data_IF_247165155119
#
_entry.id   IF_247165155119
#
_cell.length_a   1.000
_cell.length_b   1.000
_cell.length_c   1.000
_cell.angle_alpha   90.00
_cell.angle_beta   90.00
_cell.angle_gamma   90.00
#
_symmetry.space_group_name_H-M   'P 1'
#
loop_
_entity.id
_entity.type
_entity.pdbx_description
1 polymer ?
#
# COMPACT_ATOMS: atom_id res chain seq x y z
N UNK A 1 10.31 17.10 0.62
CA UNK A 1 9.83 16.04 1.04
C UNK A 1 9.86 14.73 0.00
N UNK A 2 10.40 13.83 -0.15
CA UNK A 2 10.29 12.42 -0.91
C UNK A 2 9.15 11.55 -0.80
N UNK A 3 8.60 10.75 -1.92
CA UNK A 3 7.90 10.42 -2.27
C UNK A 3 6.93 9.49 -1.21
N UNK A 4 7.53 8.47 -0.65
CA UNK A 4 7.15 8.11 0.74
C UNK A 4 6.70 8.87 1.52
N UNK A 5 7.22 9.92 1.94
CA UNK A 5 6.90 10.96 3.01
C UNK A 5 5.16 11.94 2.81
N UNK A 6 5.62 11.95 1.18
CA UNK A 6 3.99 12.63 0.66
C UNK A 6 3.07 11.46 0.09
N UNK A 7 3.35 10.29 -0.04
CA UNK A 7 2.32 9.56 -0.20
C UNK A 7 1.44 9.09 1.36
N UNK A 8 2.53 8.75 2.73
CA UNK A 8 1.92 8.53 3.84
C UNK A 8 1.41 9.86 4.37
N UNK A 9 1.54 11.22 4.57
CA UNK A 9 0.96 12.26 4.61
C UNK A 9 -0.41 12.30 4.32
N UNK A 10 -0.35 11.74 3.03
CA UNK A 10 -1.56 12.21 2.38
C UNK A 10 -2.79 10.96 2.88
N UNK A 11 -2.27 9.92 2.88
CA UNK A 11 -3.01 8.61 3.35
C UNK A 11 -3.62 9.13 4.84
N UNK A 12 -2.71 9.36 5.80
CA UNK A 12 -3.20 9.53 7.41
C UNK A 12 -3.91 10.87 7.20
N UNK A 13 -3.81 11.79 6.11
CA UNK A 13 -4.52 12.87 6.20
C UNK A 13 -6.19 12.20 6.06
N UNK A 14 -6.22 11.31 4.51
CA UNK A 14 -7.56 11.02 4.63
C UNK A 14 -7.86 9.94 5.83
N UNK A 15 -7.15 9.30 6.25
CA UNK A 15 -7.33 8.60 7.55
C UNK A 15 -8.42 9.68 9.31
N UNK A 16 -7.83 10.77 8.97
CA UNK A 16 -7.83 11.81 10.19
C UNK A 16 -9.13 12.73 9.61
N UNK A 17 -9.73 12.91 8.26
CA UNK A 17 -10.61 13.24 7.93
C UNK A 17 -11.95 12.42 7.62
N UNK A 18 -12.08 11.13 8.40
CA UNK A 18 -12.90 10.37 8.32
C UNK A 18 -14.07 10.31 9.39
N UNK A 19 -15.61 10.25 8.60
CA UNK A 19 -16.40 10.55 10.21
C UNK A 19 -16.43 8.72 10.19
N UNK A 20 -17.64 9.02 11.56
CA UNK A 20 -17.58 7.61 12.69
C UNK A 20 -18.57 6.88 11.37
N UNK A 21 -19.13 6.93 10.33
CA UNK A 21 -20.07 5.96 9.24
C UNK A 21 -19.20 5.83 8.15
N UNK A 22 -17.51 6.17 8.05
CA UNK A 22 -16.97 5.52 7.32
C UNK A 22 -16.54 4.59 7.58
N UNK A 23 -15.98 3.94 8.86
CA UNK A 23 -14.72 2.77 9.45
C UNK A 23 -15.83 1.86 9.10
N UNK A 24 -17.05 2.01 9.01
CA UNK A 24 -18.04 0.65 8.46
C UNK A 24 -18.25 0.48 7.23
N UNK A 25 -17.84 1.07 6.55
CA UNK A 25 -18.09 1.52 4.87
C UNK A 25 -17.21 -0.18 4.23
N UNK A 26 -17.25 -0.46 3.33
CA UNK A 26 -16.25 -1.68 2.42
C UNK A 26 -15.25 -0.32 1.92
N UNK A 27 -13.52 -0.67 2.04
CA UNK A 27 -12.49 -0.48 1.17
C UNK A 27 -12.54 -0.92 0.07
N UNK A 28 -11.74 -0.89 -0.52
CA UNK A 28 -10.89 -1.21 -1.53
C UNK A 28 -10.47 -2.70 -1.79
N UNK A 29 -9.82 -3.27 -0.45
CA UNK A 29 -9.54 -4.33 0.08
C UNK A 29 -10.82 -5.39 -0.04
N UNK A 30 -11.19 -6.37 -0.97
CA UNK A 30 -12.50 -7.55 -1.23
C UNK A 30 -12.63 -7.87 0.48
N UNK A 31 -13.78 -7.66 0.98
CA UNK A 31 -13.95 -8.21 2.28
C UNK A 31 -13.70 -7.56 3.59
N UNK A 32 -12.47 -6.40 3.71
CA UNK A 32 -12.34 -5.38 4.09
C UNK A 32 -13.21 -3.84 4.60
N UNK A 33 -13.81 -3.91 5.67
CA UNK A 33 -14.11 -2.23 5.88
C UNK A 33 -12.54 -1.35 6.21
N UNK A 34 -12.86 -0.06 6.30
CA UNK A 34 -12.04 0.59 6.33
C UNK A 34 -11.17 0.78 7.33
N UNK A 35 -12.14 0.27 8.71
CA UNK A 35 -11.43 -0.07 10.05
C UNK A 35 -10.55 -0.80 9.71
N UNK A 36 -10.60 -2.27 9.31
CA UNK A 36 -9.90 -2.82 8.67
C UNK A 36 -8.59 -2.99 8.09
N UNK A 37 -8.80 -2.34 7.16
CA UNK A 37 -7.77 -1.42 6.49
C UNK A 37 -6.92 -0.58 7.08
N UNK A 38 -7.68 0.23 7.98
CA UNK A 38 -6.39 1.25 9.24
C UNK A 38 -5.89 0.33 9.87
N UNK A 39 -6.65 -0.62 10.77
CA UNK A 39 -5.59 -1.56 11.43
C UNK A 39 -4.65 -2.24 10.71
N UNK A 40 -4.41 -3.14 9.26
CA UNK A 40 -3.26 -3.12 8.72
C UNK A 40 -2.16 -1.84 8.62
N UNK A 41 -2.74 -0.93 8.30
CA UNK A 41 -1.83 0.33 7.96
C UNK A 41 -1.21 0.58 9.79
N UNK A 42 -1.62 0.05 10.35
CA UNK A 42 -0.95 -0.05 11.91
C UNK A 42 -0.07 -0.64 11.96
N UNK A 43 -0.10 -2.35 11.00
CA UNK A 43 1.10 -3.09 11.44
C UNK A 43 2.11 -2.46 10.37
N UNK A 44 1.82 -2.07 9.30
CA UNK A 44 2.50 -1.88 8.13
C UNK A 44 3.60 -0.31 8.38
N UNK A 45 3.20 0.53 9.55
CA UNK A 45 4.05 1.42 10.20
C UNK A 45 4.49 0.81 11.38
N UNK A 46 4.11 -0.16 11.77
CA UNK A 46 5.44 -1.12 12.72
C UNK A 46 6.60 -1.57 11.87
N UNK A 47 5.97 -2.45 10.76
CA UNK A 47 7.22 -3.24 9.56
C UNK A 47 8.02 -1.75 9.31
N UNK A 48 7.74 -0.40 9.05
CA UNK A 48 8.68 0.43 9.12
C UNK A 48 9.14 1.20 9.74
N UNK A 49 9.28 1.02 11.43
CA UNK A 49 9.69 1.42 12.17
C UNK A 49 10.87 0.47 13.00
N UNK A 50 10.01 -1.30 13.19
CA UNK A 50 11.36 -2.69 12.72
C UNK A 50 12.33 -2.79 11.55
N UNK A 51 11.78 -1.99 10.12
CA UNK A 51 12.85 -2.46 9.44
C UNK A 51 13.96 -1.60 9.67
N UNK A 52 13.69 0.08 9.75
CA UNK A 52 14.79 1.11 9.97
C UNK A 52 15.42 0.91 11.07
N UNK A 53 15.35 0.28 12.26
CA UNK A 53 16.07 -0.05 13.17
C UNK A 53 16.56 -1.71 12.98
N UNK A 54 17.01 -2.44 11.96
CA UNK A 54 16.93 -3.85 11.61
C UNK A 54 17.85 -3.57 10.85
N UNK A 55 19.51 -3.16 11.07
CA UNK A 55 20.66 -2.87 10.52
C UNK A 55 21.38 -4.14 9.80
N UNK A 56 21.61 -4.14 8.64
CA UNK A 56 22.31 -5.74 7.78
C UNK A 56 23.60 -5.49 7.92
N UNK A 57 24.77 -5.88 7.64
CA UNK A 57 26.25 -5.55 7.24
C UNK A 57 26.14 -6.41 5.66
N UNK A 58 25.35 -7.41 5.64
CA UNK A 58 25.43 -7.79 4.34
C UNK A 58 25.49 -6.79 3.14
N UNK A 59 25.35 -7.72 1.83
CA UNK A 59 25.31 -6.76 0.49
C UNK A 59 23.91 -6.70 0.34
N UNK A 60 23.43 -5.95 -0.34
CA UNK A 60 22.35 -5.52 -1.20
C UNK A 60 21.97 -6.90 -1.46
N UNK A 61 20.70 -7.86 -1.54
CA UNK A 61 19.64 -8.49 -2.21
C UNK A 61 18.77 -8.19 -2.70
N UNK A 62 18.08 -6.96 -2.68
CA UNK A 62 17.02 -6.75 -3.47
C UNK A 62 17.55 -5.21 -3.24
N UNK A 63 16.05 -4.57 -4.16
CA UNK A 63 15.96 -2.95 -4.39
C UNK A 63 14.36 -2.93 -4.21
N UNK A 64 13.91 -1.79 -4.44
CA UNK A 64 12.64 -1.17 -4.33
C UNK A 64 12.02 -1.99 -5.47
N UNK A 65 12.42 -2.53 -6.47
CA UNK A 65 11.23 -3.06 -7.41
C UNK A 65 11.44 -4.81 -7.21
N UNK A 66 12.42 -5.13 -6.79
CA UNK A 66 12.79 -6.75 -6.07
C UNK A 66 12.60 -7.03 -4.75
N UNK A 67 11.97 -6.12 -4.23
CA UNK A 67 11.18 -6.55 -3.10
C UNK A 67 10.23 -6.86 -3.04
N UNK A 68 9.57 -6.58 -4.16
CA UNK A 68 7.94 -7.72 -4.16
C UNK A 68 8.51 -8.71 -5.05
N UNK A 69 7.43 -9.58 -4.98
CA UNK A 69 6.94 -11.11 -5.78
C UNK A 69 5.88 -11.18 -6.19
N UNK A 70 5.67 -11.59 -7.62
CA UNK A 70 4.75 -11.41 -7.94
C UNK A 70 3.74 -12.86 -7.54
N UNK A 71 2.70 -13.17 -6.55
CA UNK A 71 1.90 -13.86 -5.74
C UNK A 71 0.63 -14.34 -6.13
N UNK A 72 0.09 -15.81 -5.99
CA UNK A 72 -1.58 -15.72 -6.07
C UNK A 72 -2.39 -15.05 -5.41
N UNK A 73 -3.29 -14.78 -5.82
CA UNK A 73 -4.06 -13.39 -5.40
C UNK A 73 -4.55 -14.52 -3.55
N UNK A 74 -4.96 -13.80 -2.62
CA UNK A 74 -5.26 -14.50 -1.26
C UNK A 74 -6.38 -15.27 -1.11
N UNK A 75 -6.86 -16.45 -1.00
CA UNK A 75 -8.08 -16.81 -0.62
C UNK A 75 -9.33 -16.88 0.25
N UNK A 76 -8.34 -16.25 1.23
CA UNK A 76 -9.38 -16.07 2.51
C UNK A 76 -9.17 -16.87 3.51
N UNK A 77 -8.51 -18.37 2.94
CA UNK A 77 -8.90 -19.90 3.47
C UNK A 77 -7.81 -19.97 4.92
N UNK A 78 -6.62 -18.62 4.74
CA UNK A 78 -6.17 -19.07 5.93
C UNK A 78 -6.48 -18.58 7.01
N UNK A 79 -6.33 -19.21 8.66
CA UNK A 79 -6.80 -18.42 9.41
C UNK A 79 -6.23 -17.38 9.93
N UNK A 80 -4.91 -16.75 9.84
CA UNK A 80 -4.46 -15.50 9.79
C UNK A 80 -5.16 -14.45 8.70
N UNK A 81 -6.15 -14.86 7.51
CA UNK A 81 -6.63 -14.26 6.90
C UNK A 81 -7.48 -13.05 7.36
N UNK A 82 -8.52 -13.73 8.59
CA UNK A 82 -9.30 -13.39 9.44
C UNK A 82 -8.46 -12.73 10.77
N UNK A 83 -7.24 -12.78 10.58
CA UNK A 83 -6.49 -12.08 11.87
C UNK A 83 -6.91 -10.11 12.29
N UNK A 84 -6.88 -9.48 10.86
CA UNK A 84 -6.90 -8.10 10.89
C UNK A 84 -8.07 -7.89 11.24
N UNK A 85 -9.22 -8.51 10.55
CA UNK A 85 -10.64 -7.86 10.74
C UNK A 85 -10.78 -8.56 12.52
N UNK A 86 -10.59 -9.47 13.29
CA UNK A 86 -10.61 -9.41 14.41
C UNK A 86 -9.98 -8.65 15.19
N UNK A 87 -8.77 -8.32 14.90
CA UNK A 87 -7.82 -7.30 15.68
C UNK A 87 -8.66 -5.46 15.23
N UNK A 88 -8.90 -5.46 14.34
CA UNK A 88 -10.30 -4.10 14.06
C UNK A 88 -10.92 -4.40 15.35
N UNK A 89 -11.88 -5.30 15.29
CA UNK A 89 -12.95 -5.38 15.95
C UNK A 89 -13.07 -4.94 17.25
N UNK A 90 -11.68 -5.53 17.29
CA UNK A 90 -10.99 -5.23 19.20
C UNK A 90 -10.68 -4.15 20.19
N UNK A 91 -10.80 -3.06 18.97
CA UNK A 91 -10.60 -1.70 19.32
C UNK A 91 -12.19 -0.91 19.47
N UNK A 92 -13.32 -1.88 19.78
CA UNK A 92 -14.98 -1.53 19.35
C UNK A 92 -15.22 -0.09 19.46
N UNK A 93 -14.30 1.21 19.76
CA UNK A 93 -14.76 2.11 18.97
C UNK A 93 -13.83 2.45 17.96
N UNK A 94 -14.14 3.36 16.89
CA UNK A 94 -13.44 3.84 15.53
C UNK A 94 -12.39 5.09 15.87
N UNK A 95 -12.55 5.60 17.32
CA UNK A 95 -11.98 6.55 17.54
C UNK A 95 -10.28 6.13 18.37
N UNK A 96 -10.46 5.03 18.87
CA UNK A 96 -9.73 4.10 19.45
C UNK A 96 -8.65 3.27 18.61
N UNK A 97 -9.02 3.38 17.73
CA UNK A 97 -8.08 2.62 16.62
C UNK A 97 -7.67 3.93 15.73
N UNK A 98 -8.13 5.18 15.56
CA UNK A 98 -8.25 6.15 14.76
C UNK A 98 -6.41 6.38 15.87
N UNK A 99 -6.93 7.04 17.12
CA UNK A 99 -5.75 7.57 17.76
C UNK A 99 -4.44 6.41 17.91
N UNK A 100 -4.41 4.82 17.74
CA UNK A 100 -3.61 3.80 17.72
C UNK A 100 -2.68 4.46 16.28
N UNK A 101 -3.58 3.94 15.20
CA UNK A 101 -3.21 4.78 14.19
C UNK A 101 -2.44 6.15 13.99
N UNK A 102 -2.63 7.11 14.32
CA UNK A 102 -2.15 8.18 14.64
C UNK A 102 -0.86 8.55 15.34
N UNK A 103 -0.27 7.97 16.32
CA UNK A 103 0.66 7.77 17.24
C UNK A 103 1.67 6.84 16.25
N UNK A 104 1.38 5.55 15.88
CA UNK A 104 2.49 4.56 15.60
C UNK A 104 2.67 4.98 13.88
N UNK A 105 1.29 5.62 12.76
CA UNK A 105 2.05 6.34 11.92
C UNK A 105 2.87 7.09 12.64
N UNK A 106 2.36 8.58 12.97
CA UNK A 106 3.29 9.35 13.60
C UNK A 106 4.58 9.07 13.52
N UNK A 107 4.90 8.50 14.32
CA UNK A 107 6.13 8.05 14.48
C UNK A 107 6.95 7.18 13.47
N UNK A 108 6.52 6.19 12.21
CA UNK A 108 6.46 5.70 11.45
C UNK A 108 7.51 7.13 9.95
N UNK A 109 6.41 7.90 10.12
CA UNK A 109 6.62 8.96 9.46
C UNK A 109 7.85 10.21 9.38
N UNK A 110 7.95 9.80 11.10
CA UNK A 110 9.23 10.64 11.93
C UNK A 110 10.83 9.88 11.41
N UNK A 111 10.19 8.50 11.74
CA UNK A 111 11.61 7.65 11.48
C UNK A 111 11.93 7.33 10.14
N UNK A 112 11.17 7.49 9.19
CA UNK A 112 11.62 6.97 7.86
C UNK A 112 12.42 8.29 7.47
N UNK A 113 11.92 9.93 8.32
CA UNK A 113 12.82 11.20 8.04
C UNK A 113 14.07 11.12 8.28
N UNK A 114 14.11 10.26 9.45
CA UNK A 114 15.40 10.58 10.64
C UNK A 114 16.40 9.79 9.69
N UNK A 115 15.87 8.26 8.86
CA UNK A 115 16.45 7.44 8.48
C UNK A 115 17.56 7.63 7.34
N UNK A 116 18.83 7.26 7.52
CA UNK A 116 20.05 7.47 6.95
C UNK A 116 19.63 6.12 5.40
N UNK A 117 19.41 6.75 4.22
CA UNK A 117 18.95 6.63 3.16
C UNK A 117 19.84 5.45 2.78
N UNK A 118 20.94 5.30 3.08
CA UNK A 118 22.27 4.56 2.59
C UNK A 118 22.71 3.96 3.44
N UNK A 119 22.19 3.27 4.93
CA UNK A 119 21.86 2.40 5.86
C UNK A 119 21.38 1.03 5.04
N UNK A 120 22.09 -0.12 5.09
CA UNK A 120 21.53 -1.29 4.97
C UNK A 120 20.67 -1.97 6.25
N UNK A 121 19.62 -2.32 5.63
CA UNK A 121 18.48 -2.66 6.57
C UNK A 121 17.63 -4.42 5.78
N UNK A 122 17.56 -5.13 6.82
CA UNK A 122 16.67 -6.81 6.83
C UNK A 122 15.65 -6.66 7.45
N UNK A 123 14.56 -7.28 6.27
CA UNK A 123 13.62 -7.40 5.73
C UNK A 123 13.16 -8.66 5.53
N UNK A 124 12.09 -9.05 5.49
CA UNK A 124 11.46 -10.62 5.06
C UNK A 124 12.66 -11.63 4.52
N UNK A 125 13.93 -11.89 5.46
CA UNK A 125 15.03 -11.62 4.76
C UNK A 125 15.63 -11.39 3.49
N UNK A 126 15.42 -9.96 3.33
CA UNK A 126 16.00 -9.62 1.91
C UNK A 126 17.18 -8.08 2.63
N UNK A 127 18.09 -8.14 2.24
CA UNK A 127 18.83 -6.62 2.54
C UNK A 127 18.85 -5.76 1.59
N UNK A 128 18.09 -4.40 1.77
CA UNK A 128 18.16 -3.83 1.04
C UNK A 128 18.55 -2.44 1.81
N UNK A 129 18.51 -1.31 0.89
CA UNK A 129 19.08 -0.12 1.70
C UNK A 129 17.49 0.57 2.23
N UNK A 130 17.54 1.61 3.12
CA UNK A 130 16.71 2.40 4.28
C UNK A 130 15.78 3.00 2.79
N UNK A 131 16.51 3.53 1.56
CA UNK A 131 16.30 4.39 0.32
C UNK A 131 15.08 3.14 -0.39
N UNK A 132 15.60 2.25 -0.85
CA UNK A 132 14.80 1.51 -1.76
C UNK A 132 13.71 0.35 -0.68
N UNK A 133 14.07 0.67 0.33
CA UNK A 133 12.62 0.31 1.11
C UNK A 133 11.71 1.14 1.48
N UNK A 134 11.67 2.53 1.49
CA UNK A 134 11.43 3.78 2.05
C UNK A 134 10.49 4.12 0.26
N UNK A 135 10.74 3.76 -1.09
CA UNK A 135 10.80 3.52 -2.14
C UNK A 135 9.87 2.63 -2.51
N UNK A 136 9.48 1.28 -2.01
CA UNK A 136 8.72 0.10 -2.01
C UNK A 136 7.91 0.43 -1.42
N UNK A 137 7.57 0.82 0.05
CA UNK A 137 6.80 1.06 0.49
C UNK A 137 5.91 2.65 0.17
N UNK A 138 6.47 3.05 -1.16
CA UNK A 138 5.30 4.03 -1.28
C UNK A 138 4.25 2.94 -2.38
N UNK A 139 4.17 2.12 -2.68
CA UNK A 139 3.36 1.25 -3.52
C UNK A 139 2.23 1.08 -2.66
N UNK A 140 2.60 0.56 -1.20
CA UNK A 140 1.47 0.11 -0.05
C UNK A 140 0.89 1.67 0.49
N UNK A 141 1.57 2.43 0.25
CA UNK A 141 0.73 4.05 0.85
C UNK A 141 -0.28 4.35 -0.03
N UNK A 142 0.38 4.07 -1.25
CA UNK A 142 -0.33 4.65 -2.74
C UNK A 142 -1.86 3.63 -2.74
N UNK A 143 -1.62 2.32 -2.67
CA UNK A 143 -2.48 1.49 -3.14
C UNK A 143 -3.64 1.37 -2.10
N UNK A 144 -3.41 1.48 -0.70
CA UNK A 144 -4.03 1.61 0.37
C UNK A 144 -4.52 3.05 0.56
N UNK A 145 -4.08 4.11 0.05
CA UNK A 145 -4.80 5.26 0.11
C UNK A 145 -5.99 5.31 -1.27
N UNK A 146 -5.40 4.63 -2.24
CA UNK A 146 -6.88 4.32 -3.21
C UNK A 146 -7.97 2.75 -2.45
N UNK A 147 -7.39 1.91 -1.69
CA UNK A 147 -8.38 1.21 -1.19
C UNK A 147 -9.07 1.78 -0.47
N UNK A 148 -8.78 2.96 1.01
CA UNK A 148 -9.40 3.30 1.78
C UNK A 148 -10.58 4.54 1.18
N UNK A 149 -10.51 5.31 -0.37
CA UNK A 149 -11.03 6.07 -0.26
C UNK A 149 -12.18 5.56 -1.81
N UNK A 150 -12.07 4.01 -1.75
CA UNK A 150 -13.01 3.29 -3.01
C UNK A 150 -14.14 3.37 -2.95
N UNK A 151 -15.11 3.68 -1.43
CA UNK A 151 -16.29 3.92 -1.36
C UNK A 151 -16.74 5.50 -0.87
N UNK A 152 -16.11 6.58 -0.70
CA UNK A 152 -15.64 7.67 -0.27
C UNK A 152 -15.44 8.99 -1.14
N UNK A 153 -16.44 8.74 -2.02
CA UNK A 153 -16.52 9.46 -3.48
C UNK A 153 -16.01 10.98 -2.93
N UNK A 154 -16.05 11.75 -1.58
CA UNK A 154 -15.96 13.08 -1.39
C UNK A 154 -14.59 12.93 -0.93
N UNK A 155 -13.80 11.97 -0.36
CA UNK A 155 -12.30 11.59 -0.27
C UNK A 155 -11.33 12.11 -0.89
N UNK A 156 -10.14 13.23 -0.91
CA UNK A 156 -9.36 13.70 -1.44
C UNK A 156 -8.28 11.94 -2.01
N UNK A 157 -8.08 11.65 -3.06
CA UNK A 157 -7.47 10.55 -3.80
C UNK A 157 -5.81 10.99 -3.45
N UNK A 158 -4.78 9.82 -3.50
CA UNK A 158 -3.36 10.33 -3.35
C UNK A 158 -3.15 11.38 -4.28
N UNK A 159 -1.66 11.75 -3.93
CA UNK A 159 -1.17 13.26 -5.21
C UNK A 159 -0.47 12.07 -5.98
N UNK A 160 -1.10 12.98 -7.41
CA UNK A 160 -1.03 12.80 -8.69
C UNK A 160 0.68 11.72 -9.06
N UNK A 161 1.59 12.67 -8.26
CA UNK A 161 3.08 12.01 -8.71
C UNK A 161 3.30 11.03 -8.13
N UNK A 162 2.53 10.71 -6.72
CA UNK A 162 3.01 9.36 -6.01
C UNK A 162 2.14 8.10 -7.16
N UNK A 163 0.80 8.72 -7.28
CA UNK A 163 0.34 7.57 -8.34
C UNK A 163 1.03 7.24 -9.55
N UNK A 164 1.87 8.37 -10.26
CA UNK A 164 2.62 8.16 -11.41
C UNK A 164 3.72 7.28 -10.43
N UNK A 165 4.40 7.54 -9.74
CA UNK A 165 5.40 6.55 -9.41
C UNK A 165 5.04 5.10 -9.18
N UNK A 166 3.90 4.78 -8.31
CA UNK A 166 3.73 3.78 -7.72
C UNK A 166 3.24 2.78 -9.60
N UNK A 167 2.54 3.64 -10.50
CA UNK A 167 2.66 3.16 -11.77
C UNK A 167 3.77 2.42 -12.61
N UNK A 168 4.87 3.40 -12.60
CA UNK A 168 5.81 3.25 -12.68
C UNK A 168 6.80 2.13 -11.96
N UNK A 169 6.39 1.92 -10.96
CA UNK A 169 7.10 0.53 -10.14
C UNK A 169 6.16 -0.71 -10.48
N UNK A 170 4.70 -0.58 -10.69
CA UNK A 170 4.13 -1.98 -11.19
C UNK A 170 4.29 -2.47 -12.14
N UNK A 171 5.20 -1.58 -13.38
CA UNK A 171 4.66 -1.62 -14.48
C UNK A 171 6.65 -2.30 -14.69
N UNK A 172 7.39 -2.01 -13.23
CA UNK A 172 8.84 -2.40 -13.68
C UNK A 172 8.64 -3.98 -12.88
N UNK A 173 8.12 -4.10 -11.91
CA UNK A 173 7.54 -4.93 -11.12
C UNK A 173 7.10 -6.71 -11.79
N UNK A 174 6.21 -6.11 -12.71
CA UNK A 174 5.40 -6.98 -13.68
C UNK A 174 6.06 -7.11 -15.19
N UNK A 175 7.40 -6.46 -14.90
CA UNK A 175 7.88 -6.30 -16.32
C UNK A 175 6.86 -5.93 -17.54
N UNK A 176 5.59 -5.58 -17.51
CA UNK A 176 4.74 -5.01 -18.69
C UNK A 176 4.76 -3.15 -19.04
N UNK A 177 3.80 -2.88 -19.26
CA UNK A 177 3.65 -1.41 -19.49
C UNK A 177 2.28 -0.93 -19.93
N UNK A 178 1.60 -0.52 -18.87
CA UNK A 178 0.00 -0.13 -19.16
C UNK A 178 -0.10 0.81 -20.83
N UNK A 179 -1.21 0.80 -21.02
CA UNK A 179 -1.56 1.25 -22.59
C UNK A 179 -1.70 2.72 -21.77
N UNK A 180 -0.79 3.72 -23.04
CA UNK A 180 -0.88 5.44 -22.58
C UNK A 180 -2.79 5.80 -22.12
N UNK A 181 -3.53 5.08 -22.81
CA UNK A 181 -4.81 5.29 -22.35
C UNK A 181 -5.27 5.20 -21.29
N UNK A 182 -4.70 4.66 -20.10
CA UNK A 182 -4.67 4.17 -18.74
C UNK A 182 -4.40 5.68 -17.98
N UNK A 183 -5.52 6.10 -17.26
CA UNK A 183 -4.71 6.93 -15.87
C UNK A 183 -4.05 6.03 -14.97
N UNK A 184 -3.00 6.95 -14.53
CA UNK A 184 -2.08 6.22 -13.37
C UNK A 184 -2.87 5.51 -12.71
N UNK A 185 -4.40 6.00 -12.15
CA UNK A 185 -5.17 5.94 -11.27
C UNK A 185 -5.72 3.94 -11.74
N UNK A 186 -6.34 4.24 -13.04
CA UNK A 186 -6.67 3.10 -13.60
C UNK A 186 -6.03 1.84 -13.78
N UNK A 187 -4.76 2.39 -14.03
CA UNK A 187 -3.48 1.36 -14.09
C UNK A 187 -3.10 0.62 -13.36
N UNK A 188 -3.05 1.30 -11.85
CA UNK A 188 -3.19 0.51 -10.41
C UNK A 188 -4.34 -0.24 -9.93
N UNK A 189 -5.61 0.31 -10.38
CA UNK A 189 -6.68 -0.10 -9.78
C UNK A 189 -7.20 -1.62 -10.78
N UNK A 190 -7.01 -1.21 -11.55
CA UNK A 190 -7.02 -2.59 -12.99
C UNK A 190 -5.69 -3.38 -13.09
N UNK A 191 -4.75 -3.33 -12.65
CA UNK A 191 -3.54 -3.61 -12.53
C UNK A 191 -3.01 -4.52 -11.25
N UNK A 192 -3.70 -4.16 -10.35
CA UNK A 192 -3.71 -4.89 -9.34
C UNK A 192 -5.05 -5.69 -8.79
N UNK A 193 -6.51 -5.54 -9.62
CA UNK A 193 -7.59 -6.33 -9.53
C UNK A 193 -8.20 -5.98 -8.71
N UNK A 194 -8.15 -4.35 -7.78
CA UNK A 194 -9.09 -3.72 -6.88
C UNK A 194 -10.17 -3.59 -8.20
N UNK A 195 -9.86 -3.03 -9.36
CA UNK A 195 -10.82 -3.20 -10.31
C UNK A 195 -11.42 -3.86 -11.51
N UNK A 196 -12.37 -3.94 -12.06
CA UNK A 196 -12.46 -5.39 -13.39
C UNK A 196 -12.23 -4.04 -14.51
N UNK A 197 -11.94 -4.53 -15.14
CA UNK A 197 -11.69 -3.28 -16.73
C UNK A 197 -12.98 -3.38 -16.96
N UNK A 198 -13.17 -2.43 -18.17
CA UNK A 198 -14.24 -2.08 -18.97
C UNK A 198 -13.91 -2.66 -20.01
N UNK A 199 -14.95 -2.89 -20.84
CA UNK A 199 -14.78 -3.25 -22.18
C UNK A 199 -13.52 -2.65 -23.45
N UNK A 200 -13.82 -1.03 -22.84
CA UNK A 200 -12.78 -0.25 -24.02
C UNK A 200 -10.93 -0.81 -23.29
N UNK A 201 -11.01 -0.61 -22.02
CA UNK A 201 -9.88 -0.93 -21.27
C UNK A 201 -9.39 -2.58 -21.59
N UNK A 202 -10.42 -3.39 -21.31
CA UNK A 202 -9.75 -4.85 -21.68
C UNK A 202 -9.44 -5.00 -23.19
N UNK A 203 -9.89 -4.34 -24.53
CA UNK A 203 -9.22 -4.34 -26.03
C UNK A 203 -8.57 -3.24 -25.55
N UNK A 204 -7.88 -2.24 -25.08
CA UNK A 204 -6.93 -1.28 -24.83
C UNK A 204 -5.68 -2.58 -24.32
N UNK A 205 -5.96 -3.02 -23.67
CA UNK A 205 -4.82 -4.12 -22.69
C UNK A 205 -4.45 -4.95 -23.50
N UNK A 206 -5.63 -6.10 -24.86
CA UNK A 206 -5.01 -6.90 -25.10
C UNK A 206 -4.46 -8.02 -24.28
N UNK A 207 -3.44 -8.74 -25.35
CA UNK A 207 -3.21 -9.77 -24.21
C UNK A 207 -2.58 -9.93 -22.48
N UNK A 208 -2.59 -8.78 -22.69
CA UNK A 208 -1.89 -8.04 -21.20
C UNK A 208 -3.56 -8.18 -20.26
N UNK A 209 -4.47 -8.34 -20.65
CA UNK A 209 -5.61 -8.91 -19.91
C UNK A 209 -5.23 -10.21 -19.49
N UNK A 210 -4.99 -11.24 -19.92
CA UNK A 210 -5.10 -12.38 -19.26
C UNK A 210 -3.69 -12.93 -18.66
N UNK A 211 -2.98 -11.26 -18.17
CA UNK A 211 -2.00 -11.56 -17.12
C UNK A 211 -2.47 -11.18 -15.55
N UNK A 212 -3.81 -10.60 -15.48
CA UNK A 212 -3.95 -9.80 -14.54
C UNK A 212 -5.08 -10.50 -13.71
N UNK A 213 -4.55 -10.16 -12.48
CA UNK A 213 -4.31 -9.27 -11.66
C UNK A 213 -2.55 -9.50 -11.12
N UNK A 214 -1.91 -8.50 -11.24
CA UNK A 214 -0.34 -8.39 -10.41
C UNK A 214 -0.61 -8.45 -9.47
N UNK A 215 -0.81 -9.18 -8.44
CA UNK A 215 -0.54 -9.60 -6.81
C UNK A 215 0.62 -8.93 -6.15
N UNK A 216 0.69 -8.36 -5.21
CA UNK A 216 2.45 -7.96 -4.93
C UNK A 216 2.01 -8.74 -3.35
N UNK A 217 3.04 -9.35 -3.36
CA UNK A 217 3.84 -9.79 -2.16
C UNK A 217 5.22 -9.76 -1.51
#
# INVERSE_FOLDING_TARGET
MDLFSRSWTALRTAVDDLTDQDWERPSGCAGWLVRDLVCHLIIDAQDVLITLVTPADAEPTADSVTYWELVEPPTGDDPLDALIPRLAAAYGEPRLLKFHFDDVGAAAGRAAELADRAARVETQGKVLTAGDYLSAYLMEWTLHHLDLIAHLPSAAGPPAETLAAARAALEKIAGVTFPESFSDTDALLVGTGRRTPTDAEKAALGDLADELPFVLG
#
